data_IF_056950147975
#
_entry.id   IF_056950147975
#
_cell.length_a   1.000
_cell.length_b   1.000
_cell.length_c   1.000
_cell.angle_alpha   90.00
_cell.angle_beta   90.00
_cell.angle_gamma   90.00
#
_symmetry.space_group_name_H-M   'P 1'
#
loop_
_entity.id
_entity.type
_entity.pdbx_description
1 polymer ?
#
# COMPACT_ATOMS: atom_id res chain seq x y z
N UNK A 1 25.12 -12.49 -14.11
CA UNK A 1 23.79 -12.67 -13.45
C UNK A 1 22.84 -11.38 -14.13
N UNK A 2 21.89 -12.24 -14.35
CA UNK A 2 20.75 -11.33 -15.10
C UNK A 2 19.81 -10.00 -14.36
N UNK A 3 19.68 -9.14 -14.35
CA UNK A 3 19.33 -7.80 -13.46
C UNK A 3 17.63 -8.32 -13.43
N UNK A 4 17.13 -9.28 -14.24
CA UNK A 4 15.44 -9.42 -14.00
C UNK A 4 14.51 -10.16 -13.11
N UNK A 5 15.57 -10.27 -12.06
CA UNK A 5 15.28 -11.02 -11.10
C UNK A 5 15.05 -9.77 -9.78
N UNK A 6 15.20 -8.33 -10.25
CA UNK A 6 14.93 -7.80 -9.11
C UNK A 6 13.61 -6.50 -9.28
N UNK A 7 12.75 -6.35 -9.83
CA UNK A 7 11.39 -6.13 -10.44
C UNK A 7 10.58 -6.48 -8.33
N UNK A 8 9.91 -5.38 -7.64
CA UNK A 8 9.13 -6.17 -6.60
C UNK A 8 7.93 -6.14 -7.03
N UNK A 9 7.29 -7.59 -6.41
CA UNK A 9 6.10 -7.56 -7.31
C UNK A 9 5.33 -6.65 -6.42
N UNK A 10 4.22 -5.74 -7.09
CA UNK A 10 3.03 -4.74 -6.84
C UNK A 10 2.21 -5.57 -5.86
N UNK A 11 1.86 -5.06 -4.85
CA UNK A 11 0.23 -5.57 -4.31
C UNK A 11 -0.34 -3.77 -3.81
N UNK A 12 -1.56 -3.60 -4.00
CA UNK A 12 -1.90 -2.55 -3.75
C UNK A 12 -3.52 -2.95 -2.42
N UNK A 13 -3.15 -2.63 -1.07
CA UNK A 13 -3.92 -2.74 -0.26
C UNK A 13 -5.04 -2.64 -0.77
N UNK A 14 -5.77 -1.44 -1.41
CA UNK A 14 -7.16 -1.15 -1.84
C UNK A 14 -7.34 -1.80 -3.17
N UNK A 15 -6.74 -2.49 -3.76
CA UNK A 15 -7.31 -3.14 -4.72
C UNK A 15 -7.40 -5.16 -3.95
N UNK A 16 -6.56 -5.40 -3.14
CA UNK A 16 -7.05 -6.40 -2.35
C UNK A 16 -8.31 -6.33 -1.53
N UNK A 17 -8.51 -5.25 -1.20
CA UNK A 17 -9.64 -4.58 -0.39
C UNK A 17 -11.01 -4.77 -1.37
N UNK A 18 -10.77 -4.25 -2.23
CA UNK A 18 -12.08 -4.29 -3.49
C UNK A 18 -12.30 -5.55 -3.87
N UNK A 19 -11.39 -6.26 -4.00
CA UNK A 19 -11.25 -7.60 -4.76
C UNK A 19 -12.25 -8.46 -3.92
N UNK A 20 -11.81 -8.37 -2.19
CA UNK A 20 -12.28 -9.50 -1.09
C UNK A 20 -13.57 -8.36 -0.93
N UNK A 21 -13.99 -7.55 -1.19
CA UNK A 21 -15.38 -6.99 -0.84
C UNK A 21 -16.68 -7.70 -1.76
N UNK A 22 -15.54 -8.05 -3.25
CA UNK A 22 -16.69 -8.19 -4.24
C UNK A 22 -16.72 -9.97 -4.89
N UNK A 23 -15.84 -10.83 -3.76
CA UNK A 23 -15.60 -11.78 -3.68
C UNK A 23 -16.89 -12.70 -3.45
N UNK A 24 -17.36 -13.74 -3.71
CA UNK A 24 -18.24 -14.61 -3.57
C UNK A 24 -18.06 -15.68 -2.58
N UNK A 25 -19.43 -15.72 -1.57
CA UNK A 25 -19.23 -15.80 -0.08
C UNK A 25 -17.80 -15.44 0.71
N UNK A 26 -17.83 -14.14 0.30
CA UNK A 26 -16.98 -13.16 1.31
C UNK A 26 -17.36 -12.74 2.69
N UNK A 27 -17.02 -13.58 3.80
CA UNK A 27 -17.00 -12.81 5.42
C UNK A 27 -17.30 -11.44 5.79
N UNK A 28 -16.24 -11.09 4.59
CA UNK A 28 -15.80 -9.55 5.03
C UNK A 28 -16.13 -8.60 4.10
N UNK A 29 -17.26 -8.91 3.09
CA UNK A 29 -17.94 -8.19 1.97
C UNK A 29 -18.50 -6.99 2.43
N UNK A 30 -18.95 -7.35 3.07
CA UNK A 30 -19.81 -6.10 3.57
C UNK A 30 -19.23 -4.85 4.32
N UNK A 31 -18.71 -6.01 5.53
CA UNK A 31 -17.77 -4.73 6.05
C UNK A 31 -16.64 -3.79 5.87
N UNK A 32 -16.24 -4.27 4.72
CA UNK A 32 -15.09 -3.45 3.37
C UNK A 32 -15.99 -2.81 2.79
N UNK A 33 -16.79 -2.95 2.02
CA UNK A 33 -18.10 -1.88 1.44
C UNK A 33 -17.57 -1.04 1.89
N UNK A 34 -18.55 -0.68 3.45
CA UNK A 34 -18.67 0.42 4.37
C UNK A 34 -17.84 1.27 4.42
N UNK A 35 -16.76 0.37 5.26
CA UNK A 35 -15.42 1.26 5.34
C UNK A 35 -14.88 1.90 4.02
N UNK A 36 -14.96 1.56 2.69
CA UNK A 36 -14.24 1.93 1.65
C UNK A 36 -15.43 3.39 1.41
N UNK A 37 -16.89 2.88 1.49
CA UNK A 37 -17.48 4.15 0.80
C UNK A 37 -17.47 5.37 2.14
N UNK A 38 -16.86 5.16 3.29
CA UNK A 38 -17.28 5.94 4.09
C UNK A 38 -15.41 7.21 3.97
N UNK A 39 -14.74 6.06 3.35
CA UNK A 39 -13.62 6.99 3.36
C UNK A 39 -12.51 6.42 5.06
N UNK A 40 -12.79 5.44 5.67
CA UNK A 40 -12.50 4.90 6.44
C UNK A 40 -11.63 3.87 6.68
N UNK A 41 -10.30 3.68 7.61
CA UNK A 41 -9.59 2.36 7.54
C UNK A 41 -10.51 1.18 7.56
N UNK A 42 -10.14 0.52 6.58
CA UNK A 42 -10.56 -0.62 7.35
C UNK A 42 -9.89 -1.68 8.56
N UNK A 43 -10.82 -2.56 9.47
CA UNK A 43 -9.97 -3.47 10.19
C UNK A 43 -8.41 -4.07 9.71
N UNK A 44 -7.39 -3.42 10.69
CA UNK A 44 -5.76 -4.34 10.54
C UNK A 44 -5.68 -5.51 9.95
N UNK A 45 -6.47 -6.81 10.73
CA UNK A 45 -6.28 -8.29 10.97
C UNK A 45 -6.77 -8.46 8.95
N UNK A 46 -7.72 -7.69 9.16
CA UNK A 46 -8.45 -7.95 7.44
C UNK A 46 -7.10 -7.84 6.24
N UNK A 47 -6.60 -6.39 6.35
CA UNK A 47 -5.89 -6.16 5.25
C UNK A 47 -4.57 -6.93 5.63
N UNK A 48 -4.34 -6.84 6.58
CA UNK A 48 -2.67 -7.76 6.84
C UNK A 48 -3.07 -9.50 6.46
N UNK A 49 -4.19 -10.02 6.52
CA UNK A 49 -4.57 -11.72 6.41
C UNK A 49 -4.55 -11.78 4.53
N UNK A 50 -5.07 -10.47 3.99
CA UNK A 50 -5.24 -10.46 2.22
C UNK A 50 -3.69 -10.54 2.02
N UNK A 51 -2.40 -9.04 2.23
CA UNK A 51 -1.36 -8.97 2.01
C UNK A 51 -0.79 -10.03 1.89
N UNK A 52 -0.55 -10.84 3.43
CA UNK A 52 0.32 -12.00 3.71
C UNK A 52 -0.33 -13.00 2.93
N UNK A 53 -1.63 -13.57 2.95
CA UNK A 53 -1.86 -14.52 1.79
C UNK A 53 -1.65 -14.37 0.35
N UNK A 54 -1.57 -12.96 -0.26
CA UNK A 54 -1.08 -12.72 -1.46
C UNK A 54 0.30 -12.77 -1.42
N UNK A 55 1.12 -12.50 -0.61
CA UNK A 55 2.89 -12.88 -0.65
C UNK A 55 2.79 -14.41 -0.68
N UNK A 56 2.22 -15.36 0.10
CA UNK A 56 2.73 -16.35 0.41
C UNK A 56 2.14 -17.36 -1.26
N UNK A 57 0.71 -16.58 -1.53
CA UNK A 57 0.60 -17.28 -3.03
C UNK A 57 1.54 -16.92 -4.22
N UNK A 58 2.10 -15.80 -4.10
CA UNK A 58 2.87 -15.34 -4.91
C UNK A 58 4.51 -16.08 -4.90
N UNK A 59 5.37 -16.43 -3.81
CA UNK A 59 5.81 -17.24 -3.20
C UNK A 59 6.06 -18.66 -3.62
N UNK A 60 4.59 -19.57 -3.87
CA UNK A 60 4.07 -20.61 -3.93
C UNK A 60 4.38 -20.58 -5.20
N UNK A 61 4.15 -19.81 -5.81
CA UNK A 61 4.25 -19.52 -7.72
C UNK A 61 5.74 -19.81 -8.21
N UNK A 62 6.12 -18.57 -7.59
CA UNK A 62 7.43 -18.31 -7.92
C UNK A 62 8.24 -18.26 -6.83
N UNK A 63 8.92 -19.30 -5.97
CA UNK A 63 10.16 -18.45 -5.30
C UNK A 63 11.21 -17.58 -5.42
N UNK A 64 11.50 -16.92 -6.49
CA UNK A 64 12.50 -15.73 -6.60
C UNK A 64 11.70 -14.26 -6.49
N UNK A 65 10.38 -14.56 -6.42
CA UNK A 65 9.54 -13.37 -6.14
C UNK A 65 9.12 -13.38 -4.41
N UNK A 66 10.35 -12.93 -3.66
CA UNK A 66 10.15 -12.72 -2.29
C UNK A 66 10.38 -10.64 -1.64
N UNK A 67 10.19 -10.14 -3.19
CA UNK A 67 10.03 -8.05 -2.95
C UNK A 67 9.20 -8.34 -3.12
N UNK A 68 8.25 -7.34 -2.33
CA UNK A 68 7.19 -6.64 -2.31
C UNK A 68 6.99 -4.80 -2.64
N UNK A 69 6.30 -4.29 -2.96
CA UNK A 69 5.71 -3.52 -3.56
C UNK A 69 4.55 -3.23 -2.53
N UNK A 70 4.56 -2.52 -1.86
CA UNK A 70 3.16 -2.62 -0.47
C UNK A 70 2.37 -1.36 -1.48
N UNK A 71 1.39 -0.74 -2.07
CA UNK A 71 0.88 0.15 -2.14
C UNK A 71 -0.41 0.38 -1.16
N UNK A 72 -0.48 1.73 -0.10
CA UNK A 72 -1.86 2.48 0.49
C UNK A 72 -1.66 1.63 1.80
N UNK A 73 -0.55 0.94 2.34
CA UNK A 73 -0.44 0.20 3.55
C UNK A 73 0.88 0.49 4.39
N UNK A 74 0.96 0.65 5.46
CA UNK A 74 0.40 1.23 6.45
C UNK A 74 -0.42 2.55 6.32
N UNK A 75 -1.64 2.79 7.20
CA UNK A 75 -2.49 3.54 6.79
C UNK A 75 -2.53 4.66 7.95
N UNK A 76 -2.31 3.93 9.34
CA UNK A 76 -2.66 4.18 10.65
C UNK A 76 -1.32 3.28 11.41
N UNK A 77 -1.28 3.67 12.77
CA UNK A 77 -0.32 3.55 13.90
C UNK A 77 -0.81 1.91 14.12
N UNK A 78 -1.76 1.71 13.91
CA UNK A 78 -2.19 0.07 14.43
C UNK A 78 -2.13 -0.71 13.49
N UNK A 79 -2.23 -0.99 12.11
CA UNK A 79 -1.59 -0.99 10.99
C UNK A 79 -0.27 -1.60 11.12
N UNK A 80 0.47 -0.29 11.11
CA UNK A 80 1.68 -0.36 11.66
C UNK A 80 1.89 -1.39 12.35
N UNK A 81 1.76 -1.59 14.07
CA UNK A 81 1.68 -2.31 15.02
C UNK A 81 1.27 -3.93 14.51
N UNK A 82 0.27 -4.00 13.80
CA UNK A 82 -0.35 -5.07 13.43
C UNK A 82 0.54 -6.16 12.67
N UNK A 83 1.17 -5.31 11.73
CA UNK A 83 2.41 -5.77 10.94
C UNK A 83 3.16 -6.15 11.37
N UNK A 84 3.68 -5.68 12.26
CA UNK A 84 4.86 -5.94 13.14
C UNK A 84 4.62 -7.43 13.75
N UNK A 85 3.23 -7.21 14.30
CA UNK A 85 3.17 -8.80 15.13
C UNK A 85 3.00 -9.66 14.76
N UNK A 86 1.80 -9.74 13.30
CA UNK A 86 1.87 -10.73 12.11
C UNK A 86 3.11 -11.21 11.61
N UNK A 87 4.07 -10.03 10.98
CA UNK A 87 4.81 -10.59 10.24
C UNK A 87 6.49 -10.86 10.56
N UNK A 88 6.43 -10.12 11.97
CA UNK A 88 8.16 -10.32 12.71
C UNK A 88 8.20 -11.66 13.42
N UNK A 89 7.00 -12.77 13.29
CA UNK A 89 7.51 -14.16 13.74
C UNK A 89 8.32 -14.95 13.50
N UNK A 90 9.35 -14.43 14.13
CA UNK A 90 11.01 -15.10 14.01
C UNK A 90 10.67 -16.46 14.54
N UNK A 91 9.53 -17.20 15.11
CA UNK A 91 9.45 -18.36 16.29
C UNK A 91 8.72 -19.16 15.09
N UNK A 92 8.40 -18.71 14.14
CA UNK A 92 7.63 -19.69 12.95
C UNK A 92 8.86 -20.29 12.31
N UNK A 93 10.25 -19.98 12.35
CA UNK A 93 10.68 -20.56 10.99
C UNK A 93 10.81 -19.94 9.61
N UNK A 94 10.05 -19.50 9.23
CA UNK A 94 9.50 -18.99 7.84
C UNK A 94 9.98 -17.48 8.41
N UNK A 95 10.77 -16.88 7.19
CA UNK A 95 11.75 -15.79 6.86
C UNK A 95 10.71 -14.28 7.52
N UNK A 96 11.59 -13.50 8.20
CA UNK A 96 10.58 -12.37 8.80
C UNK A 96 10.57 -11.10 7.65
N UNK A 97 9.44 -10.92 7.50
CA UNK A 97 9.25 -9.94 6.26
C UNK A 97 9.44 -8.73 7.03
N UNK A 98 10.48 -7.89 6.84
CA UNK A 98 10.76 -6.92 7.22
C UNK A 98 10.23 -5.80 6.04
N UNK A 99 9.82 -4.90 6.66
CA UNK A 99 9.26 -3.19 6.58
C UNK A 99 10.66 -2.34 6.02
N UNK A 100 10.65 -2.07 4.84
CA UNK A 100 12.43 -1.97 4.09
C UNK A 100 12.39 -0.69 4.14
N UNK A 101 11.33 0.17 3.75
CA UNK A 101 11.16 1.82 4.12
C UNK A 101 9.91 1.98 3.70
N UNK A 102 10.06 3.36 3.61
CA UNK A 102 8.81 4.19 2.76
C UNK A 102 9.39 5.04 1.40
N UNK A 103 8.32 4.80 0.45
CA UNK A 103 8.58 5.53 -0.93
C UNK A 103 7.06 6.24 -0.75
N UNK A 104 7.58 7.78 -0.55
CA UNK A 104 6.84 9.08 -0.28
C UNK A 104 6.36 9.90 -2.01
N UNK A 105 5.47 9.96 -2.48
CA UNK A 105 4.94 10.66 -3.31
C UNK A 105 4.72 11.83 -2.91
N UNK A 106 5.07 13.04 -2.87
CA UNK A 106 4.76 14.59 -2.37
C UNK A 106 3.87 15.48 -3.26
N UNK A 107 2.71 15.33 -3.11
CA UNK A 107 1.92 16.36 -4.18
C UNK A 107 0.88 17.07 -3.52
N UNK A 108 0.31 18.11 -4.11
CA UNK A 108 -0.40 19.16 -3.54
C UNK A 108 -1.78 18.83 -4.50
N UNK A 109 -1.60 18.37 -5.58
CA UNK A 109 -2.49 17.96 -6.46
C UNK A 109 -3.46 16.94 -6.89
N UNK A 110 -3.56 15.95 -5.76
CA UNK A 110 -4.47 14.29 -5.39
C UNK A 110 -5.47 14.46 -6.17
N UNK A 111 -6.47 15.24 -5.40
CA UNK A 111 -8.01 15.55 -5.65
C UNK A 111 -8.09 15.41 -7.24
N UNK A 112 -7.59 16.11 -8.00
CA UNK A 112 -7.98 16.37 -9.27
C UNK A 112 -7.90 15.24 -10.05
N UNK A 113 -6.57 14.83 -9.90
CA UNK A 113 -6.43 13.68 -10.88
C UNK A 113 -7.31 12.01 -9.84
N UNK A 114 -7.59 12.00 -9.13
CA UNK A 114 -8.76 11.27 -8.55
C UNK A 114 -9.87 11.35 -9.40
N UNK A 115 -10.79 12.92 -9.05
CA UNK A 115 -11.59 13.03 -9.45
C UNK A 115 -11.78 12.54 -11.08
N UNK A 116 -10.55 12.81 -12.07
CA UNK A 116 -10.71 12.83 -13.92
C UNK A 116 -10.37 10.98 -13.26
N UNK A 117 -9.76 10.17 -12.82
CA UNK A 117 -9.96 8.97 -12.82
C UNK A 117 -11.26 8.14 -12.61
N UNK A 118 -12.07 9.01 -11.48
CA UNK A 118 -13.79 8.49 -11.03
C UNK A 118 -14.86 8.85 -12.38
N UNK A 119 -13.96 9.25 -13.54
CA UNK A 119 -14.86 9.22 -14.59
C UNK A 119 -14.58 7.95 -15.55
N UNK A 120 -13.79 7.07 -15.24
CA UNK A 120 -13.57 6.11 -15.95
C UNK A 120 -13.22 4.79 -15.40
N UNK A 121 -13.33 4.67 -14.29
CA UNK A 121 -12.46 3.66 -13.31
C UNK A 121 -13.65 2.66 -12.95
N UNK A 122 -14.62 3.43 -12.71
CA UNK A 122 -15.84 2.85 -12.14
C UNK A 122 -15.98 2.52 -10.22
N UNK A 123 -14.89 3.70 -9.95
CA UNK A 123 -14.59 3.69 -8.50
C UNK A 123 -15.57 4.54 -8.01
N UNK A 124 -16.38 4.17 -7.12
CA UNK A 124 -17.88 4.86 -6.41
C UNK A 124 -17.39 6.00 -5.22
N UNK A 125 -15.77 5.57 -4.98
CA UNK A 125 -15.22 6.40 -3.77
C UNK A 125 -14.29 7.49 -4.20
N UNK A 126 -14.02 7.44 -5.63
CA UNK A 126 -13.29 8.87 -6.46
C UNK A 126 -14.24 10.39 -6.68
N UNK A 127 -15.19 10.68 -5.55
CA UNK A 127 -15.75 11.64 -5.39
C UNK A 127 -15.42 12.46 -4.16
N UNK A 128 -16.03 13.94 -4.80
CA UNK A 128 -15.28 15.04 -3.89
C UNK A 128 -15.41 15.06 -2.41
N UNK A 129 -16.68 14.12 -1.87
CA UNK A 129 -16.84 13.89 -0.33
C UNK A 129 -15.83 12.93 0.21
N UNK A 130 -15.76 12.10 -0.29
CA UNK A 130 -14.83 10.42 0.05
C UNK A 130 -13.47 11.21 -0.07
N UNK A 131 -13.22 11.80 -1.35
CA UNK A 131 -11.62 12.24 -1.44
C UNK A 131 -11.28 13.09 -0.21
N UNK A 132 -12.11 14.02 0.50
CA UNK A 132 -11.74 15.06 1.39
C UNK A 132 -11.61 14.41 2.84
N UNK A 133 -12.46 13.71 3.00
CA UNK A 133 -12.07 12.84 4.10
C UNK A 133 -11.35 11.72 4.11
N UNK A 134 -10.32 11.26 2.77
CA UNK A 134 -9.62 10.15 2.42
C UNK A 134 -8.19 11.15 2.88
N UNK A 135 -8.42 12.69 2.15
CA UNK A 135 -6.92 13.35 2.75
C UNK A 135 -6.92 13.79 4.27
N UNK A 136 -7.98 13.82 4.78
CA UNK A 136 -8.16 14.16 6.41
C UNK A 136 -7.54 13.22 7.31
N UNK A 137 -8.52 11.87 6.98
CA UNK A 137 -7.88 10.53 7.48
C UNK A 137 -6.51 10.63 7.09
N UNK A 138 -5.41 10.77 5.93
CA UNK A 138 -4.27 10.41 5.65
C UNK A 138 -3.60 11.45 6.34
N UNK A 139 -3.83 12.64 6.56
CA UNK A 139 -2.96 13.45 7.35
C UNK A 139 -3.06 13.18 8.70
N UNK A 140 -4.28 13.06 9.81
CA UNK A 140 -4.51 12.41 10.45
C UNK A 140 -3.22 11.29 11.15
N UNK A 141 -3.41 10.24 10.66
CA UNK A 141 -3.46 8.75 10.60
C UNK A 141 -2.09 8.48 9.50
N UNK A 142 -2.23 8.77 9.15
CA UNK A 142 -0.68 7.91 7.79
C UNK A 142 0.46 8.30 7.80
N UNK A 143 0.24 9.74 7.90
CA UNK A 143 1.45 11.12 7.80
C UNK A 143 2.23 11.06 9.18
N UNK A 144 1.91 10.67 10.41
CA UNK A 144 2.74 10.24 11.55
C UNK A 144 3.84 8.92 11.32
N UNK A 145 2.82 8.41 10.22
CA UNK A 145 4.16 6.91 10.47
C UNK A 145 5.03 7.07 8.96
N UNK A 146 5.22 7.90 8.47
CA UNK A 146 5.73 8.57 7.22
C UNK A 146 6.79 9.78 8.43
N UNK A 147 6.23 10.59 8.72
CA UNK A 147 6.95 11.15 10.07
C UNK A 147 7.92 10.37 10.97
N UNK A 148 7.55 9.00 11.53
CA UNK A 148 8.36 7.59 12.01
C UNK A 148 9.61 7.05 11.47
N UNK A 149 9.15 7.09 10.28
CA UNK A 149 10.14 6.60 8.78
C UNK A 149 11.21 7.36 8.39
N UNK A 150 11.11 8.49 8.94
CA UNK A 150 11.94 9.78 8.00
C UNK A 150 12.47 9.82 9.06
N UNK A 151 12.33 10.03 10.83
CA UNK A 151 13.22 9.92 11.78
C UNK A 151 14.18 9.07 11.87
N UNK A 152 14.02 7.57 11.14
CA UNK A 152 14.52 6.59 10.82
C UNK A 152 15.93 6.88 9.90
N UNK A 153 15.63 7.25 8.80
CA UNK A 153 16.24 7.70 7.87
C UNK A 153 15.64 6.74 6.48
N UNK A 154 14.70 5.93 6.56
CA UNK A 154 13.83 5.14 6.06
C UNK A 154 12.86 5.43 5.05
N UNK A 155 12.63 6.59 4.84
CA UNK A 155 11.84 7.16 3.96
C UNK A 155 12.73 7.88 2.78
N UNK A 156 12.34 7.85 1.38
CA UNK A 156 13.21 7.88 0.02
C UNK A 156 11.04 8.97 -0.44
N UNK A 157 12.02 9.98 -0.87
CA UNK A 157 10.62 11.25 -0.93
C UNK A 157 10.70 11.07 -2.68
N UNK A 158 10.03 11.22 -3.21
CA UNK A 158 10.25 11.65 -4.62
C UNK A 158 8.95 12.66 -5.23
N UNK A 159 9.13 13.69 -5.70
CA UNK A 159 8.24 14.94 -6.30
C UNK A 159 7.56 14.13 -7.00
N UNK A 160 6.06 14.18 -6.74
CA UNK A 160 5.44 13.58 -7.90
C UNK A 160 4.45 14.61 -8.74
N UNK A 161 4.99 15.79 -8.46
CA UNK A 161 4.01 17.24 -9.06
C UNK A 161 4.45 17.06 -10.71
N UNK A 162 5.53 16.25 -11.39
CA UNK A 162 6.70 16.24 -12.53
C UNK A 162 5.85 14.90 -13.13
N UNK A 163 6.12 15.01 -14.90
CA UNK A 163 5.48 14.07 -15.78
C UNK A 163 6.19 12.70 -15.03
N UNK A 164 4.63 12.00 -15.73
CA UNK A 164 5.37 10.31 -15.37
C UNK A 164 6.31 9.63 -15.71
N UNK A 165 6.96 9.85 -16.31
CA UNK A 165 8.29 9.75 -17.07
C UNK A 165 9.45 10.28 -16.33
N UNK A 166 9.55 11.24 -15.71
CA UNK A 166 10.31 11.87 -14.97
C UNK A 166 10.22 11.37 -13.68
N UNK A 167 9.28 11.01 -12.92
CA UNK A 167 8.89 10.39 -11.66
C UNK A 167 9.09 9.15 -12.02
N UNK A 168 8.97 8.22 -12.73
CA UNK A 168 9.59 6.77 -12.93
C UNK A 168 10.86 7.00 -12.99
N UNK A 169 11.76 6.98 -13.59
CA UNK A 169 13.06 7.56 -13.73
C UNK A 169 13.91 8.05 -12.68
N UNK A 170 13.17 8.98 -11.32
CA UNK A 170 13.66 8.76 -9.92
C UNK A 170 13.24 7.72 -9.20
N UNK A 171 12.35 7.02 -9.07
CA UNK A 171 12.03 6.16 -8.34
C UNK A 171 12.51 4.82 -9.06
N UNK A 172 13.01 4.67 -10.15
CA UNK A 172 13.58 3.97 -10.86
C UNK A 172 15.13 4.11 -10.23
N UNK A 173 15.99 5.22 -10.10
CA UNK A 173 17.08 5.48 -9.70
C UNK A 173 17.30 4.84 -8.06
N UNK A 174 15.93 5.08 -7.25
CA UNK A 174 15.93 5.20 -6.24
C UNK A 174 15.98 3.42 -5.48
N UNK A 175 15.11 2.92 -5.95
CA UNK A 175 15.33 1.51 -6.03
C UNK A 175 16.31 0.74 -6.51
N UNK A 176 17.10 1.13 -7.56
CA UNK A 176 18.45 0.39 -8.22
C UNK A 176 19.56 0.70 -7.01
N UNK A 177 19.52 1.92 -6.13
CA UNK A 177 20.46 2.07 -5.38
C UNK A 177 20.42 1.15 -4.04
N UNK A 178 19.29 0.95 -3.75
CA UNK A 178 18.61 0.08 -2.35
C UNK A 178 19.10 -1.51 -2.49
N UNK A 179 19.12 -1.58 -3.81
CA UNK A 179 19.24 -3.17 -4.30
C UNK A 179 18.30 -4.49 -4.74
#
# INVERSE_FOLDING_TARGET
>A
MDFTCLSPVHLSAGDLLRAERTREGSEFGQLIDRYIKDGRIVPVEITINLLKKAMEETMQLDQEKFRFLIDGFPRNQDNLQGWNSVMDDKASGRGCVKFGGVLFLAEAVCIDRCLERGKSSGRTDDNRESLEKRIQTYLQSTRPIIELYQRQGKVRTVDASRGVDEVFADVKALLTKEG
#
